data_IF_263175332718
#
_entry.id   IF_263175332718
#
_cell.length_a   1.000
_cell.length_b   1.000
_cell.length_c   1.000
_cell.angle_alpha   90.00
_cell.angle_beta   90.00
_cell.angle_gamma   90.00
#
_symmetry.space_group_name_H-M   'P 1'
#
loop_
_entity.id
_entity.type
_entity.pdbx_description
1 polymer ?
#
# COMPACT_ATOMS: atom_id res chain seq x y z
N UNK A 1 24.72 -14.67 7.75
CA UNK A 1 23.69 -15.91 7.98
C UNK A 1 22.20 -15.67 8.58
N UNK A 2 22.20 -15.02 9.46
CA UNK A 2 20.60 -14.77 9.95
C UNK A 2 19.31 -14.37 9.25
N UNK A 3 19.48 -14.21 7.93
CA UNK A 3 18.11 -13.72 7.02
C UNK A 3 17.34 -14.98 6.52
N UNK A 4 18.16 -16.30 6.24
CA UNK A 4 17.06 -17.21 5.78
C UNK A 4 16.55 -18.06 6.45
N UNK A 5 16.51 -17.75 7.85
CA UNK A 5 15.47 -18.38 9.07
C UNK A 5 13.98 -17.95 9.31
N UNK A 6 14.19 -16.68 9.06
CA UNK A 6 13.14 -15.68 9.18
C UNK A 6 12.26 -15.83 7.96
N UNK A 7 12.45 -16.16 6.99
CA UNK A 7 11.41 -16.69 5.84
C UNK A 7 11.02 -18.04 6.20
N UNK A 8 11.67 -19.09 6.49
CA UNK A 8 11.89 -20.61 6.59
C UNK A 8 10.63 -20.23 8.04
N UNK A 9 10.49 -19.78 8.60
CA UNK A 9 9.93 -19.45 10.05
C UNK A 9 8.51 -18.75 9.71
N UNK A 10 8.32 -18.09 8.56
CA UNK A 10 6.89 -17.68 7.77
C UNK A 10 6.42 -18.79 7.10
N UNK A 11 7.09 -19.44 6.57
CA UNK A 11 6.88 -20.82 5.42
C UNK A 11 6.25 -21.72 6.45
N UNK A 12 7.11 -21.97 7.55
CA UNK A 12 6.50 -23.07 8.42
C UNK A 12 5.10 -22.43 9.42
N UNK A 13 5.01 -21.20 9.73
CA UNK A 13 3.78 -20.80 10.50
C UNK A 13 2.38 -21.01 9.24
N UNK A 14 3.07 -20.56 8.29
CA UNK A 14 1.80 -20.80 7.10
C UNK A 14 1.42 -22.24 6.78
N UNK A 15 1.94 -23.21 6.99
CA UNK A 15 1.30 -24.34 7.15
C UNK A 15 0.92 -24.78 8.38
N UNK A 16 0.88 -24.33 9.72
CA UNK A 16 0.57 -24.94 10.96
C UNK A 16 -0.22 -23.52 11.38
N UNK A 17 0.24 -22.41 10.80
CA UNK A 17 -1.31 -21.47 11.58
C UNK A 17 -0.92 -20.26 10.76
N UNK A 18 -1.80 -20.78 8.99
CA UNK A 18 -1.89 -20.01 7.78
C UNK A 18 -2.59 -18.54 8.47
N UNK A 19 -3.33 -17.76 9.42
CA UNK A 19 -3.77 -16.45 10.08
C UNK A 19 -2.84 -16.37 10.36
N UNK A 20 -2.07 -16.26 11.71
CA UNK A 20 -1.37 -15.88 12.01
C UNK A 20 -0.08 -15.54 11.26
N UNK A 21 0.38 -16.11 10.12
CA UNK A 21 2.01 -15.85 9.49
C UNK A 21 1.49 -14.90 8.35
N UNK A 22 0.22 -14.61 7.98
CA UNK A 22 0.09 -13.66 6.97
C UNK A 22 -0.17 -12.30 7.99
N UNK A 23 -0.30 -11.93 9.17
CA UNK A 23 -0.22 -11.27 10.14
C UNK A 23 1.38 -10.76 9.93
N UNK A 24 2.61 -11.62 10.14
CA UNK A 24 3.96 -11.39 9.54
C UNK A 24 4.34 -11.13 8.19
N UNK A 25 3.27 -10.82 7.43
CA UNK A 25 4.04 -10.97 6.25
C UNK A 25 4.11 -9.20 6.21
N UNK A 26 3.30 -8.73 6.68
CA UNK A 26 2.77 -7.50 6.78
C UNK A 26 4.10 -6.50 7.29
N UNK A 27 5.07 -6.91 7.76
CA UNK A 27 6.67 -6.33 8.20
C UNK A 27 7.51 -6.20 6.93
N UNK A 28 7.51 -7.11 6.16
CA UNK A 28 8.72 -7.25 4.73
C UNK A 28 8.50 -7.27 3.66
N UNK A 29 8.39 -5.81 2.93
CA UNK A 29 8.32 -6.07 1.34
C UNK A 29 9.31 -6.50 0.78
N UNK A 30 9.79 -8.13 0.47
CA UNK A 30 10.58 -8.99 -0.50
C UNK A 30 9.66 -9.60 -0.87
N UNK A 31 9.91 -9.50 -2.57
CA UNK A 31 9.35 -10.35 -3.39
C UNK A 31 10.26 -11.37 -3.68
N UNK A 32 11.60 -11.19 -3.75
CA UNK A 32 12.48 -12.74 -3.79
C UNK A 32 12.16 -13.40 -3.69
N UNK A 33 12.53 -13.12 -2.57
CA UNK A 33 12.55 -14.66 -1.13
C UNK A 33 11.05 -15.63 -1.05
N UNK A 34 9.79 -15.34 -1.10
CA UNK A 34 8.33 -16.10 -2.08
C UNK A 34 8.78 -16.11 -3.31
N UNK A 35 8.96 -15.41 -4.43
CA UNK A 35 9.13 -15.94 -5.66
C UNK A 35 10.02 -17.19 -5.92
N UNK A 36 11.16 -17.05 -5.09
CA UNK A 36 11.80 -18.42 -4.96
C UNK A 36 11.37 -19.91 -4.54
N UNK A 37 11.03 -19.39 -3.23
CA UNK A 37 10.09 -20.49 -2.99
C UNK A 37 9.13 -21.02 -3.81
N UNK A 38 8.38 -20.16 -4.39
CA UNK A 38 7.03 -20.46 -5.76
C UNK A 38 7.06 -21.34 -6.16
N UNK A 39 9.00 -20.61 -7.20
CA UNK A 39 9.31 -21.32 -8.41
C UNK A 39 9.77 -22.96 -7.70
N UNK A 40 10.52 -22.96 -6.64
CA UNK A 40 11.09 -24.63 -6.04
C UNK A 40 10.18 -25.40 -5.80
N UNK A 41 8.98 -25.10 -5.05
CA UNK A 41 7.61 -25.69 -4.72
C UNK A 41 6.85 -26.44 -5.78
N UNK A 42 6.36 -25.24 -6.45
CA UNK A 42 5.57 -25.68 -7.92
C UNK A 42 6.67 -26.58 -8.92
N UNK A 43 8.14 -26.52 -9.08
CA UNK A 43 8.79 -27.18 -9.53
C UNK A 43 9.19 -28.85 -9.12
N UNK A 44 9.18 -29.07 -7.67
CA UNK A 44 8.71 -29.87 -6.95
C UNK A 44 7.73 -30.92 -7.17
N UNK A 45 7.14 -29.95 -6.95
CA UNK A 45 5.12 -31.04 -7.17
C UNK A 45 5.10 -31.46 -8.84
N UNK A 46 5.73 -30.52 -9.47
CA UNK A 46 5.88 -31.03 -11.20
C UNK A 46 6.48 -32.31 -11.34
N UNK A 47 7.76 -32.06 -10.87
CA UNK A 47 8.20 -33.24 -10.81
C UNK A 47 7.67 -35.22 -10.61
N UNK A 48 7.50 -34.69 -9.13
CA UNK A 48 6.46 -35.56 -8.47
C UNK A 48 5.13 -35.98 -8.94
N UNK A 49 4.42 -35.63 -9.44
CA UNK A 49 3.18 -35.46 -9.88
C UNK A 49 3.39 -36.05 -11.70
N UNK A 50 4.00 -35.48 -12.43
CA UNK A 50 4.56 -36.09 -13.67
C UNK A 50 5.93 -37.09 -14.11
N UNK A 51 5.94 -38.16 -13.59
CA UNK A 51 7.64 -38.88 -13.64
C UNK A 51 7.74 -39.56 -15.07
N UNK A 52 6.72 -39.28 -15.95
CA UNK A 52 6.92 -39.72 -17.51
C UNK A 52 7.40 -38.91 -18.24
N UNK A 53 8.09 -37.14 -18.01
CA UNK A 53 9.02 -36.78 -18.78
C UNK A 53 10.53 -37.01 -18.79
N UNK A 54 10.49 -36.98 -20.26
CA UNK A 54 11.45 -37.78 -20.36
C UNK A 54 12.94 -36.91 -20.04
N UNK A 55 12.94 -35.70 -18.76
CA UNK A 55 13.57 -35.19 -18.00
C UNK A 55 13.79 -35.34 -16.34
N UNK A 56 14.26 -36.68 -16.42
CA UNK A 56 15.28 -36.63 -14.99
C UNK A 56 15.81 -35.34 -14.73
N UNK A 57 15.94 -34.88 -13.11
CA UNK A 57 17.03 -33.16 -12.87
C UNK A 57 18.23 -33.95 -12.98
N UNK A 58 18.67 -35.16 -13.27
CA UNK A 58 19.92 -35.66 -13.09
C UNK A 58 21.10 -34.81 -13.31
N UNK A 59 20.80 -33.86 -14.11
CA UNK A 59 21.80 -32.25 -14.28
C UNK A 59 21.20 -31.10 -14.03
N UNK A 60 22.82 -30.42 -13.67
CA UNK A 60 22.33 -28.88 -13.41
C UNK A 60 21.49 -28.30 -14.64
N UNK A 61 21.91 -28.40 -15.79
CA UNK A 61 20.53 -27.81 -16.54
C UNK A 61 19.43 -28.54 -16.64
N UNK A 62 18.49 -29.75 -16.31
CA UNK A 62 17.47 -30.52 -15.86
C UNK A 62 16.62 -29.22 -14.98
N UNK A 63 17.34 -29.11 -13.87
CA UNK A 63 16.85 -28.26 -13.11
C UNK A 63 16.46 -26.80 -12.95
N UNK A 64 17.33 -26.40 -13.93
CA UNK A 64 17.50 -24.86 -14.64
C UNK A 64 15.96 -24.83 -15.58
N UNK A 65 15.79 -25.95 -16.19
CA UNK A 65 14.78 -26.01 -17.30
C UNK A 65 13.13 -25.81 -16.55
N UNK A 66 13.00 -27.31 -15.70
CA UNK A 66 12.33 -27.41 -14.81
C UNK A 66 11.53 -25.75 -13.72
N UNK A 67 12.64 -25.19 -13.58
CA UNK A 67 12.48 -24.19 -12.75
C UNK A 67 11.93 -23.21 -14.22
N UNK A 68 12.80 -22.57 -14.82
CA UNK A 68 12.19 -21.61 -16.04
C UNK A 68 10.63 -22.05 -16.42
N UNK A 69 10.17 -22.98 -16.66
CA UNK A 69 8.75 -23.66 -17.09
C UNK A 69 7.70 -23.50 -15.89
N UNK A 70 8.42 -22.87 -15.21
CA UNK A 70 6.82 -22.21 -13.60
C UNK A 70 6.89 -21.00 -13.93
N UNK A 71 7.82 -20.16 -14.40
CA UNK A 71 8.03 -18.89 -14.24
C UNK A 71 6.25 -18.48 -14.79
N UNK A 72 5.92 -18.44 -16.06
CA UNK A 72 4.60 -18.52 -16.15
C UNK A 72 3.40 -18.15 -15.29
N UNK A 73 3.44 -19.02 -14.45
CA UNK A 73 2.67 -19.30 -13.31
C UNK A 73 2.95 -18.07 -12.69
N UNK A 74 3.43 -18.12 -11.75
CA UNK A 74 4.77 -16.78 -11.09
C UNK A 74 4.00 -15.34 -11.82
N UNK A 75 4.33 -15.24 -13.27
CA UNK A 75 3.99 -13.97 -14.01
C UNK A 75 2.27 -13.84 -13.85
N UNK A 76 1.86 -14.97 -14.15
CA UNK A 76 -0.02 -14.85 -14.09
C UNK A 76 -0.13 -14.52 -12.95
N UNK A 77 0.60 -15.12 -11.61
CA UNK A 77 0.27 -14.45 -10.66
C UNK A 77 0.30 -12.43 -9.90
N UNK A 78 1.55 -12.33 -10.54
CA UNK A 78 2.52 -10.73 -10.14
C UNK A 78 1.31 -10.27 -11.58
N UNK A 79 0.77 -10.45 -13.23
CA UNK A 79 0.41 -9.41 -13.92
C UNK A 79 -1.08 -9.41 -14.11
N UNK A 80 -1.46 -10.79 -13.39
CA UNK A 80 -3.09 -10.83 -13.60
C UNK A 80 -3.57 -11.10 -12.56
N UNK A 81 -3.26 -12.19 -11.72
CA UNK A 81 -4.20 -12.61 -10.37
C UNK A 81 -4.33 -11.38 -9.81
N UNK A 82 -2.91 -10.61 -8.74
CA UNK A 82 -3.08 -9.78 -8.15
C UNK A 82 -3.39 -8.76 -8.12
N UNK A 83 -3.33 -7.95 -9.45
CA UNK A 83 -3.79 -6.30 -9.83
C UNK A 83 -5.31 -6.78 -9.54
N UNK A 84 -6.09 -8.25 -10.22
CA UNK A 84 -7.53 -8.33 -10.18
C UNK A 84 -8.14 -8.76 -8.62
N UNK A 85 -6.95 -9.33 -7.76
CA UNK A 85 -7.74 -9.44 -6.75
C UNK A 85 -7.78 -7.67 -5.77
N UNK A 86 -6.70 -7.22 -6.08
CA UNK A 86 -7.22 -5.83 -5.33
C UNK A 86 -7.97 -5.08 -6.13
N UNK A 87 -8.34 -5.22 -7.42
CA UNK A 87 -9.71 -4.06 -7.96
C UNK A 87 -10.57 -5.13 -7.11
N UNK A 88 -11.34 -6.67 -7.65
CA UNK A 88 -12.25 -6.59 -6.80
C UNK A 88 -12.23 -6.29 -5.44
N UNK A 89 -11.18 -6.58 -4.45
CA UNK A 89 -11.32 -6.01 -3.02
C UNK A 89 -11.59 -4.69 -2.77
N UNK A 90 -10.80 -3.83 -3.84
CA UNK A 90 -11.51 -2.29 -3.62
C UNK A 90 -13.13 -1.86 -4.06
N UNK A 91 -13.99 -2.64 -5.35
CA UNK A 91 -14.98 -2.73 -5.62
C UNK A 91 -15.75 -3.34 -4.63
N UNK A 92 -15.77 -4.27 -4.29
CA UNK A 92 -16.29 -4.96 -3.06
C UNK A 92 -16.50 -4.30 -1.58
N UNK A 93 -15.14 -3.51 -1.00
CA UNK A 93 -15.01 -2.49 -0.10
C UNK A 93 -15.39 -1.92 0.10
N UNK A 94 -15.70 -1.09 -0.97
CA UNK A 94 -16.33 0.25 -1.82
C UNK A 94 -15.26 1.33 -1.45
N UNK A 95 -13.81 0.82 -1.34
CA UNK A 95 -12.73 1.64 -1.33
C UNK A 95 -12.02 2.05 -2.56
N UNK A 96 -11.45 3.29 -2.25
CA UNK A 96 -10.39 3.72 -3.53
C UNK A 96 -10.49 4.29 -4.56
N UNK A 97 -9.45 4.72 -5.06
CA UNK A 97 -9.21 4.64 -6.41
C UNK A 97 -8.07 3.44 -7.16
N UNK A 98 -8.43 2.44 -7.67
CA UNK A 98 -7.87 1.09 -8.10
C UNK A 98 -5.86 1.65 -8.32
N UNK A 99 -5.73 2.59 -9.40
CA UNK A 99 -4.43 2.21 -9.22
C UNK A 99 -3.73 3.11 -8.46
N UNK A 100 -4.44 3.74 -7.39
CA UNK A 100 -3.75 3.55 -5.53
C UNK A 100 -3.57 2.83 -5.11
N UNK A 101 -4.63 2.17 -5.34
CA UNK A 101 -4.63 0.57 -4.50
C UNK A 101 -3.86 -0.11 -4.99
N UNK A 102 -2.93 -0.03 -6.16
CA UNK A 102 -2.72 -1.05 -6.81
C UNK A 102 -1.12 -0.47 -6.42
N UNK A 103 -0.77 0.85 -6.85
CA UNK A 103 0.77 1.02 -6.01
C UNK A 103 0.61 0.69 -4.40
N UNK A 104 0.34 0.90 -3.74
CA UNK A 104 -0.01 0.75 -2.34
C UNK A 104 0.15 -0.59 -2.23
N UNK A 105 -0.66 -1.33 -2.63
CA UNK A 105 -0.84 -2.67 -2.01
C UNK A 105 -0.56 -3.88 -3.12
N UNK A 106 0.24 -3.36 -4.05
CA UNK A 106 0.53 -4.43 -5.15
C UNK A 106 1.99 -5.20 -4.09
N UNK A 107 2.54 -5.00 -3.61
CA UNK A 107 3.72 -5.74 -3.22
C UNK A 107 3.49 -6.53 -1.80
N UNK A 108 2.81 -6.29 -0.83
CA UNK A 108 2.19 -6.96 0.14
C UNK A 108 1.38 -8.03 -0.41
N UNK A 109 0.10 -7.76 -1.76
CA UNK A 109 -0.35 -8.77 -1.94
C UNK A 109 0.09 -9.47 -3.13
N UNK A 110 0.97 -9.48 -3.68
CA UNK A 110 2.24 -10.25 -4.34
C UNK A 110 2.70 -10.75 -3.54
N UNK A 111 3.30 -10.32 -2.37
CA UNK A 111 3.89 -11.18 -1.43
C UNK A 111 3.03 -12.44 -0.75
N UNK A 112 2.05 -12.14 -0.84
CA UNK A 112 1.28 -12.67 0.02
C UNK A 112 0.81 -14.08 -1.08
N UNK A 113 0.04 -13.65 -1.86
CA UNK A 113 -0.19 -14.44 -3.21
C UNK A 113 1.27 -15.52 -3.44
N UNK A 114 2.29 -15.34 -3.90
CA UNK A 114 3.46 -16.05 -3.84
C UNK A 114 3.85 -16.83 -2.56
N UNK A 115 3.50 -16.76 -1.25
CA UNK A 115 4.08 -17.29 -0.35
C UNK A 115 2.56 -18.74 -0.38
N UNK A 116 1.63 -18.04 -0.27
CA UNK A 116 0.15 -19.01 -0.29
C UNK A 116 0.84 -19.55 -1.45
N UNK A 117 0.94 -19.46 -2.93
CA UNK A 117 1.21 -20.19 -3.82
C UNK A 117 2.42 -21.23 -3.27
N UNK A 118 3.40 -20.68 -2.95
CA UNK A 118 4.80 -22.02 -2.22
C UNK A 118 4.06 -22.90 -1.59
N UNK A 119 2.90 -22.50 -0.96
CA UNK A 119 2.73 -23.60 0.61
C UNK A 119 1.65 -24.35 0.17
N UNK A 120 0.31 -24.08 -1.05
CA UNK A 120 -0.32 -25.55 -1.12
C UNK A 120 0.13 -26.11 -2.01
N UNK A 121 1.39 -25.56 -2.86
CA UNK A 121 2.95 -26.90 -3.08
C UNK A 121 3.50 -27.69 -2.72
N UNK A 122 3.83 -27.00 -1.66
CA UNK A 122 4.59 -27.63 -0.51
C UNK A 122 3.56 -28.69 -0.02
N UNK A 123 2.35 -28.50 0.92
CA UNK A 123 1.52 -29.27 1.70
C UNK A 123 0.35 -30.58 1.11
N UNK A 124 0.75 -30.32 -0.83
CA UNK A 124 0.21 -31.44 -1.02
C UNK A 124 1.49 -32.55 -1.95
N UNK A 125 2.71 -32.26 -1.76
CA UNK A 125 3.85 -33.35 -2.25
C UNK A 125 3.48 -34.23 -1.06
N UNK A 126 3.54 -34.51 0.07
CA UNK A 126 3.24 -35.89 0.55
C UNK A 126 2.19 -37.08 0.15
N UNK A 127 0.99 -35.93 -0.72
CA UNK A 127 0.16 -36.79 -0.91
C UNK A 127 0.17 -37.09 -2.48
N UNK A 128 0.90 -36.23 -3.17
CA UNK A 128 1.01 -36.85 -4.54
C UNK A 128 2.77 -38.02 -4.41
N UNK A 129 3.30 -38.04 -3.41
CA UNK A 129 4.36 -38.76 -3.70
C UNK A 129 3.76 -39.95 -3.08
N UNK A 130 2.83 -40.30 -2.06
CA UNK A 130 1.83 -41.30 -1.79
C UNK A 130 1.51 -42.35 -3.04
N UNK A 131 0.73 -40.79 -3.97
CA UNK A 131 -0.17 -41.58 -5.37
C UNK A 131 0.54 -41.39 -6.70
N UNK A 132 1.89 -41.53 -6.41
CA UNK A 132 2.59 -41.26 -7.47
C UNK A 132 3.14 -42.61 -8.48
N UNK A 133 2.72 -43.48 -8.18
CA UNK A 133 2.76 -45.23 -8.18
C UNK A 133 0.85 -45.28 -9.01
N UNK A 134 -0.31 -44.79 -8.16
CA UNK A 134 -1.58 -44.85 -8.37
C UNK A 134 -2.09 -43.92 -10.16
N UNK A 135 -1.95 -44.38 -11.01
CA UNK A 135 -2.69 -43.86 -12.34
C UNK A 135 -2.60 -42.34 -12.32
N UNK A 136 -2.34 -42.23 -13.74
CA UNK A 136 -2.30 -40.95 -13.94
C UNK A 136 -3.27 -39.44 -13.63
N UNK A 137 -4.42 -40.20 -12.68
CA UNK A 137 -5.27 -39.21 -12.23
C UNK A 137 -4.48 -38.60 -10.71
N UNK A 138 -3.56 -38.75 -10.40
CA UNK A 138 -3.17 -38.60 -9.25
C UNK A 138 -2.79 -37.18 -8.94
N UNK A 139 -2.62 -36.65 -10.17
CA UNK A 139 -2.02 -35.27 -10.99
C UNK A 139 -2.99 -34.32 -10.89
N UNK A 140 -4.20 -34.48 -11.31
CA UNK A 140 -5.40 -33.88 -11.32
C UNK A 140 -5.93 -33.55 -10.34
N UNK A 141 -5.54 -34.78 -9.49
CA UNK A 141 -5.85 -34.63 -8.11
C UNK A 141 -5.19 -33.50 -6.78
N UNK A 142 -3.98 -33.84 -7.21
CA UNK A 142 -2.82 -32.57 -6.38
C UNK A 142 -2.85 -31.37 -6.80
N UNK A 143 -2.96 -31.13 -8.14
CA UNK A 143 -3.18 -29.61 -8.81
C UNK A 143 -4.57 -29.44 -8.45
N UNK A 144 -5.96 -30.16 -8.36
CA UNK A 144 -7.23 -29.21 -7.30
C UNK A 144 -7.15 -28.87 -5.73
N UNK A 145 -6.47 -30.12 -5.38
CA UNK A 145 -6.10 -29.63 -3.86
C UNK A 145 -5.40 -28.76 -3.22
N UNK A 146 -4.13 -28.25 -4.77
CA UNK A 146 -3.38 -27.18 -4.31
C UNK A 146 -3.99 -26.12 -4.89
N UNK A 147 -4.36 -25.84 -5.28
CA UNK A 147 -5.33 -24.93 -5.94
C UNK A 147 -6.73 -24.42 -5.01
N UNK A 148 -7.04 -26.03 -4.36
CA UNK A 148 -8.27 -25.12 -3.40
C UNK A 148 -7.66 -24.60 -2.13
N UNK A 149 -6.05 -25.38 -1.54
CA UNK A 149 -5.99 -24.94 -0.39
C UNK A 149 -5.35 -23.38 -0.78
N UNK A 150 -4.85 -23.04 -1.88
CA UNK A 150 -4.52 -21.58 -2.26
C UNK A 150 -5.63 -20.53 -2.05
N UNK A 151 -6.88 -21.05 -2.79
CA UNK A 151 -8.18 -20.34 -2.45
C UNK A 151 -8.01 -19.86 -1.27
N UNK A 152 -8.10 -21.12 -0.09
CA UNK A 152 -8.06 -20.65 1.40
C UNK A 152 -7.28 -19.73 1.87
N UNK A 153 -6.05 -19.80 1.65
CA UNK A 153 -5.13 -18.90 2.40
C UNK A 153 -5.11 -17.87 1.65
N UNK A 154 -5.65 -17.53 0.14
CA UNK A 154 -5.87 -16.22 -0.44
C UNK A 154 -7.17 -15.56 0.34
N UNK A 155 -8.32 -16.55 0.70
CA UNK A 155 -9.32 -16.07 0.97
C UNK A 155 -9.47 -15.29 2.66
N UNK A 156 -8.50 -15.83 3.64
CA UNK A 156 -7.87 -15.47 4.83
C UNK A 156 -7.27 -14.15 4.73
N UNK A 157 -6.36 -14.28 3.57
CA UNK A 157 -5.31 -13.18 3.54
C UNK A 157 -5.90 -11.85 3.16
N UNK A 158 -6.82 -12.02 1.85
CA UNK A 158 -7.29 -10.80 1.35
C UNK A 158 -8.21 -10.26 2.42
N UNK A 159 -9.08 -11.07 3.03
CA UNK A 159 -10.44 -10.85 4.20
C UNK A 159 -9.71 -9.96 5.25
N UNK A 160 -8.76 -10.44 5.77
CA UNK A 160 -7.86 -9.86 6.80
C UNK A 160 -6.87 -8.88 6.37
N UNK A 161 -6.37 -8.20 4.66
CA UNK A 161 -5.90 -7.15 4.60
C UNK A 161 -6.61 -6.13 4.29
N UNK A 162 -7.39 -6.46 3.36
CA UNK A 162 -8.57 -5.53 2.99
C UNK A 162 -10.03 -5.40 4.15
N UNK A 163 -9.39 -6.18 5.13
CA UNK A 163 -10.56 -5.89 6.39
C UNK A 163 -12.04 -6.47 5.73
N UNK A 164 -11.59 -7.31 4.68
CA UNK A 164 -13.32 -7.22 4.69
C UNK A 164 -14.20 -9.07 5.30
N UNK A 165 -14.96 -8.54 5.24
CA UNK A 165 -16.10 -9.81 5.62
C UNK A 165 -16.30 -10.53 5.07
N UNK A 166 -16.34 -11.92 5.80
CA UNK A 166 -15.82 -13.07 4.90
C UNK A 166 -16.98 -13.51 3.98
N UNK A 167 -18.01 -12.93 3.45
CA UNK A 167 -19.08 -13.23 2.55
C UNK A 167 -18.40 -12.05 1.43
N UNK A 168 -17.90 -10.87 1.58
CA UNK A 168 -17.32 -9.97 0.29
C UNK A 168 -15.59 -9.98 -0.05
N UNK A 169 -15.33 -10.94 1.21
CA UNK A 169 -14.15 -11.96 0.79
C UNK A 169 -14.07 -12.91 -0.01
N UNK A 170 -14.99 -13.75 0.02
CA UNK A 170 -15.54 -14.76 -0.22
C UNK A 170 -16.24 -14.18 -2.30
N UNK A 171 -16.91 -13.13 -2.42
CA UNK A 171 -17.58 -12.46 -3.64
C UNK A 171 -15.94 -12.13 -4.11
N UNK A 172 -15.32 -11.81 -3.64
CA UNK A 172 -13.86 -10.95 -4.16
C UNK A 172 -12.35 -12.56 -4.25
N UNK A 173 -12.95 -13.49 -4.18
CA UNK A 173 -11.93 -14.02 -4.28
C UNK A 173 -12.62 -15.27 -5.68
N UNK A 174 -14.31 -15.32 -5.35
CA UNK A 174 -14.71 -16.18 -6.23
C UNK A 174 -14.57 -15.44 -7.75
N UNK A 175 -14.29 -14.45 -7.93
CA UNK A 175 -14.06 -13.53 -9.45
C UNK A 175 -13.17 -13.83 -9.42
N UNK A 176 -11.97 -13.61 -8.82
CA UNK A 176 -10.62 -14.27 -9.27
C UNK A 176 -10.03 -15.33 -9.18
N UNK A 177 -10.89 -15.86 -9.19
CA UNK A 177 -10.84 -17.59 -8.88
C UNK A 177 -11.05 -18.02 -9.95
N UNK A 178 -12.13 -17.68 -10.47
CA UNK A 178 -12.74 -17.95 -12.09
C UNK A 178 -11.64 -17.71 -13.28
N UNK A 179 -10.65 -16.32 -12.63
CA UNK A 179 -9.71 -15.79 -13.67
C UNK A 179 -9.08 -16.94 -13.45
N UNK A 180 -8.13 -17.81 -12.54
CA UNK A 180 -7.13 -18.81 -12.35
C UNK A 180 -8.07 -19.94 -13.06
N UNK A 181 -9.35 -19.81 -13.74
CA UNK A 181 -9.38 -20.60 -14.58
C UNK A 181 -8.97 -20.36 -16.08
N UNK A 182 -8.64 -19.49 -16.40
CA UNK A 182 -8.04 -18.45 -17.08
C UNK A 182 -6.05 -18.80 -17.08
N UNK A 183 -5.56 -19.79 -15.82
CA UNK A 183 -4.25 -19.62 -16.22
C UNK A 183 -3.74 -20.46 -17.21
N UNK A 184 -4.10 -21.99 -17.82
CA UNK A 184 -3.85 -22.67 -18.62
C UNK A 184 -3.32 -22.11 -19.85
N UNK A 185 -4.78 -21.07 -20.55
CA UNK A 185 -4.68 -20.27 -21.49
C UNK A 185 -3.54 -19.47 -21.45
N UNK A 186 -4.17 -18.63 -20.62
CA UNK A 186 -2.80 -17.34 -20.13
C UNK A 186 -1.42 -18.23 -20.53
N UNK A 187 -1.52 -18.59 -19.45
CA UNK A 187 0.39 -19.71 -19.30
C UNK A 187 0.53 -20.07 -20.44
N UNK A 188 -0.40 -20.53 -21.31
CA UNK A 188 -0.13 -20.84 -22.37
C UNK A 188 0.68 -20.34 -23.84
N UNK A 189 -0.33 -18.84 -23.44
CA UNK A 189 0.37 -17.88 -24.46
C UNK A 189 1.40 -17.15 -24.00
N UNK A 190 1.74 -17.01 -22.66
CA UNK A 190 2.94 -16.06 -22.13
C UNK A 190 4.21 -17.62 -22.43
N UNK A 191 3.93 -18.61 -22.36
CA UNK A 191 4.52 -19.54 -22.66
C UNK A 191 5.63 -19.36 -24.24
N UNK A 192 4.48 -19.16 -25.32
CA UNK A 192 4.70 -18.95 -26.61
C UNK A 192 5.23 -17.71 -26.91
N UNK A 193 4.86 -16.61 -26.06
CA UNK A 193 5.22 -15.22 -25.98
C UNK A 193 6.91 -14.87 -25.19
N UNK A 194 7.20 -16.38 -24.35
CA UNK A 194 8.70 -15.92 -23.69
C UNK A 194 9.45 -16.78 -24.47
N UNK A 195 8.96 -17.55 -25.65
CA UNK A 195 9.49 -18.49 -25.99
C UNK A 195 9.96 -17.78 -27.68
N UNK A 196 9.51 -17.05 -28.33
CA UNK A 196 9.80 -16.17 -29.09
C UNK A 196 10.67 -15.24 -29.04
N UNK A 197 11.73 -15.22 -29.70
CA UNK A 197 12.55 -14.09 -29.76
C UNK A 197 12.19 -12.72 -29.84
N UNK A 198 11.55 -13.27 -31.27
CA UNK A 198 10.95 -11.95 -32.16
C UNK A 198 10.52 -10.76 -30.77
N UNK A 199 9.24 -11.54 -29.83
CA UNK A 199 8.34 -10.81 -29.06
C UNK A 199 9.21 -10.58 -27.66
N UNK A 200 10.25 -11.34 -27.46
CA UNK A 200 10.97 -11.05 -25.93
C UNK A 200 11.84 -9.52 -26.59
N UNK A 201 12.75 -9.45 -27.97
CA UNK A 201 13.00 -7.94 -28.27
C UNK A 201 11.82 -6.91 -28.65
N UNK A 202 11.24 -7.27 -29.09
CA UNK A 202 9.75 -6.18 -28.78
C UNK A 202 9.48 -5.72 -27.23
N UNK A 203 9.34 -6.86 -26.46
CA UNK A 203 9.14 -6.62 -25.30
C UNK A 203 10.31 -6.40 -24.38
N UNK A 204 11.39 -6.03 -24.74
CA UNK A 204 12.77 -5.70 -24.36
C UNK A 204 12.61 -3.96 -24.42
N UNK A 205 12.77 -3.82 -26.01
CA UNK A 205 12.49 -2.20 -26.48
C UNK A 205 11.29 -1.48 -26.04
N UNK A 206 10.04 -2.26 -26.18
CA UNK A 206 8.77 -1.57 -25.02
C UNK A 206 9.29 -1.29 -23.59
N UNK A 207 10.25 -2.27 -22.79
CA UNK A 207 10.22 -1.77 -21.60
C UNK A 207 11.69 -1.06 -21.32
N UNK A 208 12.58 -1.04 -22.15
CA UNK A 208 13.88 -0.25 -22.31
C UNK A 208 13.30 0.87 -22.23
N UNK A 209 12.59 1.56 -22.78
CA UNK A 209 11.86 3.28 -23.05
C UNK A 209 11.50 3.18 -21.37
N UNK A 210 10.60 2.46 -21.04
CA UNK A 210 10.02 2.75 -19.12
C UNK A 210 11.03 2.36 -18.74
N UNK A 211 11.95 2.01 -18.17
CA UNK A 211 12.92 1.25 -17.70
C UNK A 211 14.44 2.75 -17.77
N UNK A 212 14.39 3.20 -19.09
CA UNK A 212 15.19 4.02 -19.09
C UNK A 212 14.50 5.77 -18.35
N UNK A 213 13.39 5.78 -18.41
CA UNK A 213 12.57 6.78 -18.08
C UNK A 213 12.89 6.93 -16.30
N UNK A 214 12.19 5.75 -15.20
CA UNK A 214 12.77 5.11 -14.63
C UNK A 214 14.16 5.60 -13.72
N UNK A 215 14.77 4.98 -14.48
CA UNK A 215 16.07 5.20 -13.95
C UNK A 215 16.84 6.59 -14.36
N UNK A 216 16.38 7.31 -14.99
CA UNK A 216 16.64 8.95 -15.32
C UNK A 216 16.50 9.46 -14.30
N UNK A 217 14.88 9.21 -14.21
CA UNK A 217 14.57 10.06 -12.95
C UNK A 217 15.18 9.45 -11.67
N UNK A 218 15.62 8.23 -11.25
CA UNK A 218 15.81 8.10 -9.86
C UNK A 218 17.75 8.41 -10.29
N UNK A 219 18.05 8.53 -11.40
CA UNK A 219 19.52 9.28 -11.44
C UNK A 219 19.36 10.45 -11.08
N UNK A 220 18.64 11.72 -11.72
CA UNK A 220 18.36 12.95 -11.62
C UNK A 220 17.69 12.96 -9.98
N UNK A 221 17.33 12.28 -9.41
CA UNK A 221 17.04 12.26 -7.71
C UNK A 221 18.10 12.36 -6.93
N UNK A 222 19.16 11.13 -7.13
CA UNK A 222 20.25 11.11 -7.16
C UNK A 222 21.88 12.16 -7.01
N UNK A 223 21.09 12.70 -8.16
CA UNK A 223 21.99 13.93 -8.72
C UNK A 223 21.57 15.80 -7.54
N UNK A 224 20.36 15.53 -7.56
CA UNK A 224 19.58 16.59 -6.53
C UNK A 224 20.34 16.02 -4.98
N UNK A 225 20.06 14.94 -5.08
CA UNK A 225 20.75 15.05 -3.60
C UNK A 225 21.67 15.47 -3.02
N UNK A 226 22.92 14.59 -3.97
CA UNK A 226 24.47 15.07 -3.95
C UNK A 226 24.14 16.51 -4.18
N UNK A 227 23.77 17.18 -5.00
CA UNK A 227 24.01 18.41 -4.60
C UNK A 227 23.78 19.13 -3.53
N UNK A 228 22.37 18.86 -3.22
CA UNK A 228 21.63 19.96 -1.30
C UNK A 228 22.89 19.15 -0.77
N UNK A 229 23.64 17.88 -0.80
CA UNK A 229 24.32 17.34 0.47
C UNK A 229 25.74 18.63 0.09
N UNK A 230 26.08 18.61 -0.91
CA UNK A 230 27.33 19.68 -1.29
C UNK A 230 26.61 21.20 -0.32
N UNK A 231 25.61 21.38 -1.20
CA UNK A 231 25.22 22.47 -0.64
C UNK A 231 25.54 22.94 0.96
N UNK A 232 24.87 21.55 1.50
CA UNK A 232 24.68 21.70 3.04
C UNK A 232 26.12 21.96 3.77
N UNK A 233 26.96 21.54 2.76
CA UNK A 233 28.48 21.66 3.80
C UNK A 233 28.60 23.86 4.00
N UNK A 234 28.17 24.17 3.15
CA UNK A 234 27.82 25.72 3.92
C UNK A 234 26.92 25.55 4.90
N UNK A 235 27.26 26.03 5.98
CA UNK A 235 26.63 25.94 7.33
C UNK A 235 25.75 26.78 7.41
N UNK A 236 25.59 27.61 6.59
CA UNK A 236 24.73 28.78 6.70
C UNK A 236 23.59 29.02 5.56
N UNK A 237 23.49 28.38 4.90
CA UNK A 237 22.53 27.70 3.59
C UNK A 237 20.69 26.75 4.48
N UNK A 238 19.97 27.94 4.68
CA UNK A 238 18.81 27.57 5.40
C UNK A 238 18.25 26.71 4.61
N UNK A 239 18.07 27.84 2.78
CA UNK A 239 17.37 26.75 2.25
C UNK A 239 17.99 25.45 1.77
N UNK A 240 19.07 25.12 1.57
CA UNK A 240 19.66 23.87 1.04
C UNK A 240 19.27 22.31 2.42
N UNK A 241 19.21 23.50 3.26
CA UNK A 241 18.92 22.21 4.52
C UNK A 241 17.75 22.06 4.74
N UNK A 242 16.75 23.08 4.02
CA UNK A 242 14.81 22.89 4.25
C UNK A 242 14.84 21.95 2.45
N UNK A 243 15.47 22.25 1.75
CA UNK A 243 15.42 21.28 0.27
C UNK A 243 15.92 19.56 0.85
N UNK A 244 16.90 19.74 0.93
CA UNK A 244 17.30 18.25 1.48
C UNK A 244 16.59 17.71 2.75
N UNK A 245 15.37 18.41 3.76
CA UNK A 245 14.56 17.83 4.27
C UNK A 245 13.47 17.61 3.90
N UNK A 246 12.69 18.06 2.72
CA UNK A 246 11.83 17.70 1.51
C UNK A 246 12.06 16.34 1.33
N UNK A 247 13.37 16.50 0.67
CA UNK A 247 13.87 14.86 -0.06
C UNK A 247 13.63 13.97 0.92
N UNK A 248 14.01 14.12 2.28
CA UNK A 248 14.17 12.94 3.26
C UNK A 248 12.73 12.60 3.42
N UNK A 249 12.11 13.38 4.01
CA UNK A 249 10.12 13.16 4.18
C UNK A 249 9.44 13.06 3.03
N UNK A 250 10.15 13.23 1.66
CA UNK A 250 9.47 12.05 0.28
C UNK A 250 9.72 11.06 0.35
N UNK A 251 11.20 10.72 1.10
CA UNK A 251 11.41 9.38 1.05
C UNK A 251 10.92 8.07 2.32
N UNK A 252 10.26 9.11 3.00
CA UNK A 252 9.60 8.65 4.32
C UNK A 252 10.79 8.38 5.63
N UNK A 253 11.85 8.74 5.28
CA UNK A 253 12.85 9.37 6.29
C UNK A 253 13.14 10.73 7.22
N UNK A 254 11.99 10.40 7.98
CA UNK A 254 11.21 11.21 8.71
C UNK A 254 12.35 11.65 10.17
N UNK A 255 13.19 11.11 10.19
CA UNK A 255 14.31 11.30 11.23
C UNK A 255 15.05 12.36 10.76
N UNK A 256 16.12 12.05 9.46
CA UNK A 256 16.52 13.08 8.76
C UNK A 256 15.93 14.06 8.04
N UNK A 257 14.81 13.96 7.87
CA UNK A 257 13.81 15.53 7.45
C UNK A 257 13.62 16.43 8.56
N UNK A 258 13.61 15.45 10.27
CA UNK A 258 12.87 16.43 11.40
C UNK A 258 14.49 16.60 11.78
N UNK A 259 15.90 16.41 11.27
CA UNK A 259 17.20 16.86 11.54
C UNK A 259 17.65 18.06 10.84
N UNK A 260 16.85 18.17 9.60
CA UNK A 260 17.37 18.95 8.14
C UNK A 260 16.60 19.84 8.63
N UNK A 261 15.46 19.96 8.53
CA UNK A 261 14.27 21.10 9.00
C UNK A 261 14.95 22.05 10.07
N UNK A 262 15.09 21.10 11.37
CA UNK A 262 15.67 22.02 12.39
C UNK A 262 16.90 22.38 12.16
N UNK A 263 17.77 22.33 11.04
CA UNK A 263 18.99 23.13 11.20
C UNK A 263 18.38 23.93 10.17
N UNK A 264 17.57 24.04 9.54
CA UNK A 264 16.88 24.91 8.11
C UNK A 264 16.34 26.09 9.72
N UNK A 265 15.70 26.41 10.37
CA UNK A 265 14.78 26.94 11.89
C UNK A 265 16.43 27.51 12.42
N UNK A 266 17.36 26.79 12.90
CA UNK A 266 18.49 27.49 13.53
C UNK A 266 19.60 28.24 12.76
N UNK A 267 19.09 28.33 11.64
CA UNK A 267 19.58 29.06 10.74
C UNK A 267 19.52 30.38 10.54
N UNK A 268 17.96 30.16 9.58
CA UNK A 268 16.99 31.15 9.83
C UNK A 268 15.59 30.48 10.28
N UNK A 269 15.21 31.23 11.14
CA UNK A 269 14.35 31.45 12.40
C UNK A 269 12.71 31.93 11.19
N UNK A 270 12.70 32.59 10.53
CA UNK A 270 11.80 33.02 9.39
C UNK A 270 11.59 32.21 8.34
N UNK A 271 12.37 30.95 8.41
CA UNK A 271 11.51 29.77 7.21
C UNK A 271 10.84 29.50 8.12
N UNK A 272 9.39 29.91 7.88
CA UNK A 272 8.42 29.65 8.36
C UNK A 272 7.36 28.19 7.45
N UNK A 273 8.00 27.56 6.10
CA UNK A 273 8.05 26.20 5.62
C UNK A 273 8.30 25.41 6.76
N UNK A 274 9.68 25.59 6.84
CA UNK A 274 10.60 24.29 7.92
C UNK A 274 9.86 24.19 9.12
N UNK A 275 8.88 25.42 9.48
CA UNK A 275 8.26 25.37 10.79
C UNK A 275 6.72 24.15 10.44
N UNK A 276 5.93 24.67 9.26
CA UNK A 276 5.01 23.73 9.12
C UNK A 276 5.26 22.85 8.83
N UNK A 277 6.19 22.29 8.15
CA UNK A 277 6.43 20.64 7.64
C UNK A 277 6.93 19.92 9.24
N UNK A 278 8.17 20.36 10.21
CA UNK A 278 7.88 20.29 11.34
C UNK A 278 6.93 20.03 11.90
N UNK A 279 6.00 20.93 12.23
CA UNK A 279 4.16 20.45 12.86
C UNK A 279 3.65 19.23 12.05
N UNK A 280 3.49 19.25 11.15
CA UNK A 280 3.13 17.70 10.44
C UNK A 280 3.60 17.19 10.74
N UNK A 281 4.86 16.43 10.80
CA UNK A 281 5.77 15.40 11.19
C UNK A 281 5.50 15.07 12.47
N UNK A 282 5.27 16.42 12.97
CA UNK A 282 4.99 16.09 15.18
C UNK A 282 3.52 15.29 14.99
N UNK A 283 2.62 16.03 14.48
CA UNK A 283 1.15 15.65 14.40
C UNK A 283 0.87 13.91 13.77
N UNK A 284 1.95 13.97 13.00
CA UNK A 284 1.77 12.48 12.68
C UNK A 284 2.82 11.25 13.63
N UNK A 285 3.52 11.55 14.12
CA UNK A 285 3.88 11.17 15.21
C UNK A 285 3.10 11.19 16.73
N UNK A 286 1.96 11.98 16.91
CA UNK A 286 1.42 11.90 17.95
C UNK A 286 1.79 13.22 18.96
N UNK A 287 2.96 13.62 18.83
CA UNK A 287 3.79 14.66 19.31
C UNK A 287 3.01 16.00 19.13
N UNK A 288 1.56 16.00 20.38
CA UNK A 288 0.77 17.02 19.58
C UNK A 288 1.32 18.38 20.35
N UNK A 289 2.06 18.71 21.56
CA UNK A 289 2.63 19.91 21.73
C UNK A 289 3.93 20.52 21.02
N UNK A 290 4.75 19.11 20.46
CA UNK A 290 5.61 19.63 19.91
C UNK A 290 4.85 20.32 18.28
N UNK A 291 3.68 19.86 17.76
CA UNK A 291 3.03 20.30 16.41
C UNK A 291 2.61 21.66 16.98
N UNK A 292 2.05 21.59 18.19
CA UNK A 292 1.07 23.22 18.49
C UNK A 292 2.37 24.29 18.43
N UNK A 293 3.50 23.67 19.18
CA UNK A 293 4.38 24.79 19.16
C UNK A 293 5.17 25.65 17.76
N UNK A 294 5.28 24.01 16.99
CA UNK A 294 5.69 24.26 15.67
C UNK A 294 4.31 25.15 14.26
N UNK A 295 3.39 24.83 14.45
CA UNK A 295 2.23 25.23 14.04
C UNK A 295 2.10 27.10 14.33
N UNK A 296 1.91 27.20 15.65
CA UNK A 296 2.02 28.36 16.45
C UNK A 296 3.09 29.34 15.70
N UNK A 297 4.31 29.38 15.81
CA UNK A 297 5.30 29.86 15.32
C UNK A 297 4.72 30.19 13.58
N UNK A 298 4.32 29.35 13.03
CA UNK A 298 3.91 29.67 11.24
C UNK A 298 3.04 30.36 11.31
N UNK A 299 2.21 30.00 11.83
CA UNK A 299 0.66 31.37 12.05
C UNK A 299 0.95 33.25 12.45
N UNK A 300 2.09 33.12 13.53
CA UNK A 300 2.32 34.20 14.10
C UNK A 300 3.85 34.91 12.87
N UNK A 301 4.65 34.03 12.04
CA UNK A 301 5.53 35.14 11.51
C UNK A 301 5.11 35.40 10.01
N UNK A 302 4.21 34.61 9.55
CA UNK A 302 3.83 34.79 7.96
C UNK A 302 2.47 34.49 8.03
N UNK A 303 1.38 35.87 8.56
CA UNK A 303 0.06 35.69 7.99
C UNK A 303 -0.56 35.52 6.54
N UNK A 304 0.84 35.71 5.62
CA UNK A 304 0.22 35.79 4.06
C UNK A 304 0.67 34.61 3.92
N UNK A 305 1.32 33.78 4.13
CA UNK A 305 2.29 32.63 3.65
C UNK A 305 1.63 31.22 4.48
N UNK A 306 0.83 31.41 5.93
CA UNK A 306 -0.23 31.09 6.37
C UNK A 306 -1.54 30.91 5.33
N UNK A 307 -1.02 30.04 4.30
CA UNK A 307 -2.16 29.71 3.42
C UNK A 307 -3.39 28.75 4.20
N UNK A 308 -4.26 29.19 4.19
CA UNK A 308 -5.79 28.69 4.96
C UNK A 308 -5.35 27.53 5.59
N UNK A 309 -4.91 26.60 4.62
CA UNK A 309 -4.23 24.87 5.11
C UNK A 309 -3.81 24.80 6.00
N UNK A 310 -3.04 25.82 6.60
CA UNK A 310 -2.13 25.77 7.82
C UNK A 310 -2.91 25.63 9.20
N UNK A 311 -4.19 26.70 8.49
CA UNK A 311 -5.19 27.09 10.34
C UNK A 311 -5.81 25.96 10.07
N UNK A 312 -6.23 24.71 9.17
CA UNK A 312 -7.03 23.52 9.27
C UNK A 312 -6.12 22.46 10.03
N UNK A 313 -4.75 22.65 9.84
CA UNK A 313 -4.35 21.32 10.32
C UNK A 313 -3.95 21.66 11.78
N UNK A 314 -3.38 23.37 12.44
CA UNK A 314 -3.86 23.62 13.50
C UNK A 314 -4.68 23.24 14.13
N UNK A 315 -6.36 23.65 13.40
CA UNK A 315 -7.19 23.39 14.37
C UNK A 315 -7.25 21.85 14.71
N UNK A 316 -7.16 21.25 13.71
CA UNK A 316 -7.31 19.80 13.91
C UNK A 316 -6.00 19.17 14.79
N UNK A 317 -4.92 20.08 15.24
CA UNK A 317 -3.93 19.97 16.33
C UNK A 317 -4.49 19.72 17.25
N UNK A 318 -5.04 21.13 17.82
CA UNK A 318 -5.84 21.76 18.60
C UNK A 318 -7.63 20.71 19.47
N UNK A 319 -7.59 20.37 18.28
CA UNK A 319 -8.79 19.29 18.46
C UNK A 319 -8.58 17.53 18.81
N UNK A 320 -7.28 17.66 18.28
CA UNK A 320 -6.86 16.07 18.78
C UNK A 320 -5.83 16.23 20.68
N UNK A 321 -5.22 17.80 20.63
CA UNK A 321 -5.00 17.54 22.08
C UNK A 321 -6.08 18.28 23.29
N UNK A 322 -7.05 17.97 22.51
CA UNK A 322 -8.70 18.08 23.40
C UNK A 322 -8.82 19.83 23.79
N UNK A 323 -7.94 20.98 23.34
CA UNK A 323 -7.90 22.20 23.09
C UNK A 323 -8.78 22.76 22.32
N UNK A 324 -10.35 22.94 22.72
CA UNK A 324 -11.27 22.90 21.86
C UNK A 324 -11.69 24.36 21.52
N UNK A 325 -11.33 25.21 22.51
CA UNK A 325 -11.61 26.78 21.90
C UNK A 325 -10.84 27.57 21.18
N UNK A 326 -9.07 27.00 21.38
CA UNK A 326 -8.42 27.15 20.03
C UNK A 326 -8.49 26.43 18.96
N UNK A 327 -9.29 25.18 19.26
CA UNK A 327 -9.46 24.17 17.76
C UNK A 327 -10.60 25.57 16.95
N UNK A 328 -11.87 25.58 18.14
CA UNK A 328 -12.58 26.51 17.41
C UNK A 328 -11.99 28.13 16.62
N UNK A 329 -11.03 28.74 16.95
CA UNK A 329 -10.62 29.81 16.57
C UNK A 329 -10.32 29.30 15.38
N UNK A 330 -9.28 28.70 15.36
CA UNK A 330 -8.43 28.12 13.95
C UNK A 330 -8.79 27.95 13.11
N UNK A 331 -10.14 26.83 13.26
CA UNK A 331 -11.06 26.46 12.10
C UNK A 331 -12.17 27.79 11.42
N UNK A 332 -12.51 28.62 12.30
CA UNK A 332 -12.83 29.64 12.48
C UNK A 332 -12.22 30.52 10.70
N UNK A 333 -11.19 30.68 11.45
CA UNK A 333 -10.02 31.46 10.77
C UNK A 333 -10.14 30.96 9.09
N UNK A 334 -9.48 29.30 9.44
CA UNK A 334 -10.01 29.04 7.52
C UNK A 334 -11.01 28.70 7.16
N UNK A 335 -11.94 28.68 7.85
CA UNK A 335 -13.53 28.83 7.30
C UNK A 335 -13.73 30.31 7.17
N UNK A 336 -13.08 30.90 7.42
CA UNK A 336 -13.68 32.06 6.63
C UNK A 336 -13.08 32.84 5.02
N UNK A 337 -11.74 31.70 5.13
CA UNK A 337 -11.52 31.71 3.15
C UNK A 337 -11.90 30.53 2.18
N UNK A 338 -12.06 29.62 3.25
CA UNK A 338 -12.50 28.36 2.94
C UNK A 338 -13.97 27.43 3.58
N UNK A 339 -15.08 28.42 3.42
CA UNK A 339 -16.46 28.09 3.93
C UNK A 339 -16.84 26.49 2.88
N UNK A 340 -16.62 26.44 1.55
CA UNK A 340 -17.07 25.16 1.03
C UNK A 340 -15.97 23.87 1.20
N UNK A 341 -15.33 23.67 2.27
CA UNK A 341 -14.24 22.71 2.38
C UNK A 341 -14.66 21.70 2.97
N UNK A 342 -14.69 20.73 2.62
CA UNK A 342 -15.86 19.60 3.44
C UNK A 342 -14.99 19.07 4.43
N UNK A 343 -13.84 18.96 4.49
CA UNK A 343 -12.68 18.63 5.54
C UNK A 343 -12.67 19.53 7.07
N UNK A 344 -12.78 20.94 7.08
CA UNK A 344 -12.35 22.07 7.46
C UNK A 344 -14.09 21.86 8.67
N UNK A 345 -14.97 21.85 7.77
CA UNK A 345 -16.34 22.02 8.19
C UNK A 345 -16.36 20.74 9.29
N UNK A 346 -16.31 19.35 8.79
CA UNK A 346 -16.20 18.15 9.64
C UNK A 346 -15.71 18.37 10.98
N UNK A 347 -14.22 18.99 10.79
CA UNK A 347 -13.32 19.05 11.98
C UNK A 347 -14.16 20.11 13.40
N UNK A 348 -14.83 21.51 12.26
CA UNK A 348 -15.45 22.60 12.75
C UNK A 348 -16.66 21.53 13.99
N UNK A 349 -17.30 20.75 12.96
CA UNK A 349 -18.23 20.39 13.59
C UNK A 349 -18.03 19.57 14.78
N UNK A 350 -16.86 18.73 14.50
CA UNK A 350 -16.35 18.03 15.29
C UNK A 350 -15.96 18.40 16.88
N UNK A 351 -15.51 20.17 16.75
CA UNK A 351 -15.11 20.89 18.38
C UNK A 351 -16.27 21.17 18.42
N UNK A 352 -17.51 22.19 17.61
CA UNK A 352 -18.63 22.45 18.49
C UNK A 352 -19.34 21.34 19.18
N UNK A 353 -18.93 20.05 18.75
CA UNK A 353 -19.65 19.16 19.53
C UNK A 353 -19.41 18.94 21.03
N UNK A 354 -17.98 19.16 21.09
CA UNK A 354 -16.99 18.78 22.20
C UNK A 354 -17.16 19.87 22.88
N UNK A 355 -17.40 20.98 22.33
CA UNK A 355 -17.56 21.99 23.26
C UNK A 355 -19.39 22.07 23.59
N UNK A 356 -20.04 21.36 23.32
CA UNK A 356 -21.58 21.30 24.06
C UNK A 356 -22.43 21.55 23.06
N UNK A 357 -22.03 22.34 21.83
CA UNK A 357 -22.92 22.42 21.03
C UNK A 357 -23.28 21.98 19.98
N UNK A 358 -24.02 21.02 20.00
CA UNK A 358 -24.82 19.98 19.47
C UNK A 358 -25.87 20.00 18.36
N UNK A 359 -26.01 21.40 18.86
CA UNK A 359 -27.85 21.53 17.70
C UNK A 359 -26.38 22.33 16.38
N UNK A 360 -25.13 22.86 16.82
CA UNK A 360 -24.55 23.65 15.50
C UNK A 360 -23.65 23.15 15.05
N UNK A 361 -22.83 22.05 15.44
CA UNK A 361 -22.19 20.87 14.83
C UNK A 361 -23.25 19.76 14.08
N UNK A 362 -24.54 19.76 14.08
CA UNK A 362 -25.12 18.85 12.76
C UNK A 362 -25.44 19.87 12.02
N UNK A 363 -25.72 21.01 12.25
CA UNK A 363 -25.75 21.82 10.91
C UNK A 363 -24.36 22.30 10.20
N UNK A 364 -22.90 21.95 10.98
CA UNK A 364 -21.96 21.54 10.21
C UNK A 364 -21.99 20.60 9.50
N UNK A 365 -21.99 19.44 10.09
CA UNK A 365 -21.82 18.32 9.60
C UNK A 365 -23.31 17.92 8.11
N UNK A 366 -24.24 19.27 8.04
CA UNK A 366 -25.31 18.95 6.96
C UNK A 366 -24.48 19.83 6.07
N UNK A 367 -24.09 20.72 6.25
CA UNK A 367 -23.02 21.44 5.24
C UNK A 367 -21.81 21.25 5.01
N UNK A 368 -20.98 19.64 5.54
CA UNK A 368 -20.35 19.23 5.16
C UNK A 368 -20.93 18.08 4.12
N UNK A 369 -21.88 17.65 4.08
CA UNK A 369 -22.85 16.65 3.02
C UNK A 369 -23.14 17.36 1.48
N UNK A 370 -23.68 18.54 2.06
CA UNK A 370 -24.16 19.83 0.98
C UNK A 370 -23.07 19.96 0.38
N UNK A 371 -21.92 20.31 0.72
CA UNK A 371 -20.86 20.75 0.33
C UNK A 371 -20.26 19.74 -0.80
N UNK A 372 -19.76 18.65 -0.33
CA UNK A 372 -19.60 17.08 -0.94
C UNK A 372 -20.66 16.91 -1.87
N UNK A 373 -22.04 16.97 -1.91
CA UNK A 373 -22.98 16.73 -2.98
C UNK A 373 -22.64 17.47 -4.46
N UNK A 374 -22.62 19.13 -4.07
CA UNK A 374 -22.43 20.08 -4.89
C UNK A 374 -21.17 19.98 -5.85
N UNK A 375 -20.54 19.52 -5.31
CA UNK A 375 -18.77 19.45 -5.66
C UNK A 375 -18.79 18.44 -7.36
N UNK A 376 -17.68 19.15 -8.15
CA UNK A 376 -17.36 18.71 -9.39
C UNK A 376 -17.46 17.02 -9.22
N UNK A 377 -17.32 16.32 -9.98
CA UNK A 377 -16.97 14.76 -10.02
C UNK A 377 -15.86 14.58 -9.82
N UNK A 378 -14.85 15.26 -9.81
CA UNK A 378 -13.29 14.86 -9.82
C UNK A 378 -13.02 15.34 -8.19
N UNK A 379 -13.52 16.35 -7.38
CA UNK A 379 -13.70 16.27 -6.08
C UNK A 379 -14.64 15.82 -5.08
N UNK A 380 -15.86 15.28 -5.66
CA UNK A 380 -16.72 14.54 -5.09
C UNK A 380 -15.68 12.99 -4.55
N UNK A 381 -15.11 12.16 -5.40
CA UNK A 381 -14.36 11.43 -4.32
C UNK A 381 -13.15 11.60 -3.63
N UNK A 382 -12.52 12.73 -3.90
CA UNK A 382 -12.01 13.08 -2.93
C UNK A 382 -12.35 13.09 -1.51
N UNK A 383 -13.42 13.87 -1.28
CA UNK A 383 -14.37 14.73 -0.11
C UNK A 383 -15.46 13.35 0.12
N UNK A 384 -15.57 12.73 -0.54
CA UNK A 384 -17.11 11.25 0.36
C UNK A 384 -16.66 11.16 1.18
N UNK A 385 -15.30 10.58 1.54
CA UNK A 385 -14.69 10.40 3.18
C UNK A 385 -15.37 11.43 4.31
N UNK A 386 -15.40 12.30 4.09
CA UNK A 386 -16.33 13.41 5.31
C UNK A 386 -17.59 13.61 5.17
N UNK A 387 -18.04 13.34 3.75
CA UNK A 387 -19.43 12.96 3.30
C UNK A 387 -20.24 11.89 4.43
N UNK A 388 -19.42 10.79 3.86
CA UNK A 388 -19.78 9.75 5.00
C UNK A 388 -19.34 9.55 5.98
N UNK A 389 -18.58 9.84 6.66
CA UNK A 389 -18.29 10.43 8.52
C UNK A 389 -19.34 11.42 9.01
N UNK A 390 -19.84 12.55 8.48
CA UNK A 390 -20.68 13.38 8.64
C UNK A 390 -22.16 12.86 8.70
N UNK A 391 -22.92 11.82 7.67
CA UNK A 391 -23.56 10.93 7.85
C UNK A 391 -23.48 9.90 9.43
N UNK A 392 -22.74 9.42 9.52
CA UNK A 392 -22.40 8.58 10.25
C UNK A 392 -22.61 9.52 11.72
N UNK A 393 -21.87 10.76 11.92
CA UNK A 393 -22.12 11.30 13.17
C UNK A 393 -23.89 11.59 13.20
N UNK A 394 -24.06 12.45 11.87
CA UNK A 394 -25.77 12.75 11.96
C UNK A 394 -26.76 11.55 12.63
N UNK A 395 -26.48 10.39 11.51
CA UNK A 395 -27.26 9.43 12.34
C UNK A 395 -27.28 8.77 13.68
N UNK A 396 -26.06 8.92 14.51
CA UNK A 396 -25.52 8.38 15.58
C UNK A 396 -25.85 9.88 16.60
N UNK A 397 -26.27 11.03 15.99
CA UNK A 397 -26.75 11.95 17.31
C UNK A 397 -28.18 11.94 17.24
N UNK A 398 -29.55 11.18 16.61
CA UNK A 398 -30.71 11.38 16.97
C UNK A 398 -31.37 11.85 15.67
N UNK A 399 -30.83 12.79 14.96
CA UNK A 399 -31.20 13.62 13.89
C UNK A 399 -31.16 13.58 12.63
N UNK A 400 -32.53 12.41 12.16
CA UNK A 400 -32.18 12.10 10.65
C UNK A 400 -32.70 12.87 10.25
#
# INVERSE_FOLDING_TARGET
>A
MGHGMGSLKIVLQLVYTPARALDAIRIGPRIIVPGLLALVANGLTSQIGYPSSSFAPATTSGVVILLLGQIPSLLFLALIFVPVVILVAQMVGRRGQYMWALRVNYRPVLSMALYAWAVSHLVVLPVLWLWRNSAPQGTWVGATLSLAYFGILMLVGVSRWFELNTVRALGALALSTLILLLLPVVGGLLRVALASPLLLIILFFMLRGYLQDIMAAQRARRRLESHLKMAVMNPADASAHYDLALLYEERGQLHEAIKHFTRAIEIDPEEVDAHYHLGRIALHQGRLSDAILHFDATVRRDPGHAHYEVWRDVGQTYLAAGQFDDARFALEKFLEHRPHDAQGLYYYGLVLDRLGQTQKAVEQMHRVVETVRTSPRYKYRLEKRWMDRAKEYLKSSGVV
#
